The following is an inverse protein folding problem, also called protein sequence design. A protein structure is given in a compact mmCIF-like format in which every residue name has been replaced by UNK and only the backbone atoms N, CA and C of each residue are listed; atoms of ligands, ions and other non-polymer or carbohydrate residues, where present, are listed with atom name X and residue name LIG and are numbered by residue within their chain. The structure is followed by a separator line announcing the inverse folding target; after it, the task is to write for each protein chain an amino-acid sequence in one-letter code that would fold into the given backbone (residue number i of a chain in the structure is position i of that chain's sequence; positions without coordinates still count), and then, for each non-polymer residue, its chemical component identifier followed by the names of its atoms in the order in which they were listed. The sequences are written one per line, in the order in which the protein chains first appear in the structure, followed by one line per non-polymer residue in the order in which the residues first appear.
data_IF_384604466335
#
_entry.id   IF_384604466335
#
_cell.length_a   1.000
_cell.length_b   1.000
_cell.length_c   1.000
_cell.angle_alpha   90.00
_cell.angle_beta   90.00
_cell.angle_gamma   90.00
#
_symmetry.space_group_name_H-M   'P 1'
#
loop_
_entity.id
_entity.type
_entity.pdbx_description
1 polymer ?
#
# COMPACT_ATOMS: atom_id res chain seq x y z
N UNK A 1 -3.24 24.35 18.20
CA UNK A 1 -4.60 24.11 17.71
C UNK A 1 -5.50 23.21 18.41
N UNK A 2 -6.79 23.95 17.96
CA UNK A 2 -8.28 22.99 19.42
C UNK A 2 -7.97 21.74 18.71
N UNK A 3 -8.17 20.95 19.61
CA UNK A 3 -8.22 19.18 19.50
C UNK A 3 -9.20 18.74 18.53
N UNK A 4 -9.86 19.59 18.27
CA UNK A 4 -11.58 19.69 17.48
C UNK A 4 -11.11 19.47 16.19
N UNK A 5 -10.47 20.89 16.04
CA UNK A 5 -9.74 21.52 14.64
C UNK A 5 -9.11 19.89 13.95
N UNK A 6 -8.05 19.49 14.64
CA UNK A 6 -7.00 18.03 14.43
C UNK A 6 -7.73 17.07 14.04
N UNK A 7 -8.91 16.64 15.19
CA UNK A 7 -10.18 15.70 14.36
C UNK A 7 -10.82 15.85 13.18
N UNK A 8 -11.08 17.13 13.17
CA UNK A 8 -11.79 17.20 11.62
C UNK A 8 -10.94 17.19 10.84
N UNK A 9 -9.87 17.55 10.60
CA UNK A 9 -8.55 17.54 9.68
C UNK A 9 -7.92 16.01 8.87
N UNK A 10 -8.04 15.29 9.97
CA UNK A 10 -7.43 13.90 9.89
C UNK A 10 -8.64 13.13 9.31
N UNK A 11 -10.35 13.27 10.10
CA UNK A 11 -11.69 12.62 9.45
C UNK A 11 -11.24 13.16 7.73
N UNK A 12 -11.09 14.42 7.52
CA UNK A 12 -11.21 14.90 6.01
C UNK A 12 -10.01 14.44 5.44
N UNK A 13 -8.58 14.28 5.39
CA UNK A 13 -7.80 14.15 4.71
C UNK A 13 -7.89 12.22 4.65
N UNK A 14 -7.70 11.55 5.58
CA UNK A 14 -7.62 10.56 5.81
C UNK A 14 -9.09 9.73 4.97
N UNK A 15 -10.21 9.95 5.30
CA UNK A 15 -11.55 9.95 4.55
C UNK A 15 -11.12 10.09 2.78
N UNK A 16 -10.67 10.94 3.01
CA UNK A 16 -10.42 10.95 1.13
C UNK A 16 -9.47 9.63 0.59
N UNK A 17 -8.50 10.18 1.44
CA UNK A 17 -7.26 8.71 0.91
C UNK A 17 -7.92 7.66 1.06
N UNK A 18 -8.77 7.43 1.89
CA UNK A 18 -9.39 5.76 1.84
C UNK A 18 -10.54 5.78 0.59
N UNK A 19 -10.97 6.46 0.54
CA UNK A 19 -11.92 6.67 -0.56
C UNK A 19 -11.42 6.69 -1.78
N UNK A 20 -10.63 7.57 -2.51
CA UNK A 20 -9.56 6.95 -3.57
C UNK A 20 -8.88 6.06 -3.50
N UNK A 21 -8.85 5.15 -2.17
CA UNK A 21 -8.25 3.98 -2.47
C UNK A 21 -9.27 2.35 -2.71
N UNK A 22 -10.20 3.05 -2.33
CA UNK A 22 -11.26 2.23 -2.92
C UNK A 22 -11.60 2.12 -4.28
N UNK A 23 -11.42 3.78 -4.93
CA UNK A 23 -11.26 3.72 -5.80
C UNK A 23 -10.76 2.71 -7.25
N UNK A 24 -9.59 2.98 -6.41
CA UNK A 24 -8.05 2.87 -7.24
C UNK A 24 -8.27 1.40 -6.74
N UNK A 25 -9.40 0.32 -5.77
CA UNK A 25 -9.47 -0.99 -6.02
C UNK A 25 -9.93 -1.31 -7.46
N UNK A 26 -10.81 -0.71 -8.30
CA UNK A 26 -11.49 -1.02 -9.67
C UNK A 26 -10.31 -0.99 -10.42
N UNK A 27 -8.70 -0.30 -10.81
CA UNK A 27 -7.68 -0.62 -11.35
C UNK A 27 -6.77 -1.88 -10.89
N UNK A 28 -6.55 -2.42 -12.06
CA UNK A 28 -5.56 -3.94 -11.64
C UNK A 28 -4.16 -3.15 -11.00
N UNK A 29 -4.07 -2.36 -9.75
CA UNK A 29 -3.08 -2.05 -9.31
C UNK A 29 -3.34 -2.17 -7.86
N UNK A 30 -2.39 -2.11 -6.43
CA UNK A 30 -2.62 -2.55 -5.45
C UNK A 30 -3.12 -1.16 -4.50
N UNK A 31 -4.79 -1.00 -5.22
CA UNK A 31 -5.41 -0.22 -4.19
C UNK A 31 -5.93 -0.28 -2.80
N UNK A 32 -5.42 -1.20 -2.41
CA UNK A 32 -5.32 -1.44 -1.12
C UNK A 32 -4.22 -1.07 -0.35
N UNK A 33 -3.48 -0.86 -0.67
CA UNK A 33 -2.03 -0.17 0.12
C UNK A 33 -2.87 0.99 0.16
N UNK A 34 -3.62 2.12 -0.69
CA UNK A 34 -3.95 3.55 -0.50
C UNK A 34 -4.67 3.05 0.67
N UNK A 35 -5.85 2.44 0.83
CA UNK A 35 -6.88 2.08 1.84
C UNK A 35 -6.16 2.39 3.21
N UNK A 36 -4.98 1.23 2.94
CA UNK A 36 -4.32 0.86 4.36
C UNK A 36 -3.57 2.37 5.12
N UNK A 37 -3.31 3.65 4.22
CA UNK A 37 -2.38 4.57 3.78
C UNK A 37 -3.90 5.47 4.63
N UNK A 38 -4.93 5.71 4.13
CA UNK A 38 -6.01 6.43 4.56
C UNK A 38 -6.58 6.02 6.15
N UNK A 39 -6.77 4.99 6.03
CA UNK A 39 -7.33 4.11 7.66
C UNK A 39 -6.02 4.64 8.55
N UNK A 40 -5.20 4.64 8.48
CA UNK A 40 -3.76 4.40 9.06
C UNK A 40 -3.83 5.73 9.53
N UNK A 41 -4.20 7.13 8.88
CA UNK A 41 -4.32 8.55 8.95
C UNK A 41 -5.23 8.47 9.85
N UNK A 42 -6.80 7.68 9.79
CA UNK A 42 -7.77 7.99 10.46
C UNK A 42 -7.32 7.49 11.98
N UNK A 43 -6.39 6.32 12.17
CA UNK A 43 -6.07 5.45 13.12
C UNK A 43 -5.88 6.55 14.49
N UNK A 44 -5.21 7.65 14.01
CA UNK A 44 -4.14 8.58 14.49
C UNK A 44 -5.42 9.14 15.86
N UNK A 45 -6.80 9.33 15.06
CA UNK A 45 -7.73 10.46 15.64
C UNK A 45 -8.91 9.34 16.48
N UNK A 46 -9.16 8.48 15.37
CA UNK A 46 -10.42 7.31 15.71
C UNK A 46 -10.00 6.05 15.70
N UNK A 47 -10.28 5.53 17.20
CA UNK A 47 -10.22 4.51 17.64
C UNK A 47 -10.77 3.02 16.68
N UNK A 48 -12.04 3.52 15.99
CA UNK A 48 -12.50 2.35 15.34
C UNK A 48 -11.60 2.35 14.26
N UNK A 49 -11.07 3.12 13.29
CA UNK A 49 -10.22 2.88 12.24
C UNK A 49 -8.65 2.09 12.64
N UNK A 50 -8.64 2.19 13.90
CA UNK A 50 -7.22 1.52 14.47
C UNK A 50 -7.98 -0.15 14.31
N UNK A 51 -9.30 -0.34 14.79
CA UNK A 51 -9.31 -1.58 15.20
C UNK A 51 -9.56 -2.31 13.65
N UNK A 52 -10.16 -0.98 12.47
CA UNK A 52 -10.30 -2.00 11.35
C UNK A 52 -9.11 -2.19 10.63
N UNK A 53 -8.01 -1.10 10.79
CA UNK A 53 -6.37 -1.69 10.00
C UNK A 53 -5.90 -2.83 10.97
N UNK A 54 -6.01 -3.21 12.05
CA UNK A 54 -5.54 -4.53 12.22
C UNK A 54 -5.96 -5.81 12.34
N UNK A 55 -7.83 -5.41 12.02
CA UNK A 55 -8.35 -6.84 11.02
C UNK A 55 -8.08 -7.09 9.82
N UNK A 56 -7.32 -5.74 8.92
CA UNK A 56 -6.96 -5.89 7.89
C UNK A 56 -5.81 -6.65 7.84
N UNK A 57 -4.77 -6.08 8.40
CA UNK A 57 -3.33 -6.83 8.53
C UNK A 57 -3.29 -7.96 9.38
N UNK A 58 -4.26 -8.25 9.86
CA UNK A 58 -4.45 -9.84 10.48
C UNK A 58 -5.15 -10.67 8.78
N UNK A 59 -5.86 -10.17 8.17
CA UNK A 59 -6.20 -10.91 6.91
C UNK A 59 -5.20 -10.89 5.74
N UNK A 60 -4.29 -9.62 5.69
CA UNK A 60 -3.33 -9.73 4.46
C UNK A 60 -2.30 -10.56 5.23
N UNK A 61 -2.04 -10.57 6.63
CA UNK A 61 -0.91 -11.76 7.11
C UNK A 61 -1.10 -12.76 6.89
N UNK A 62 -2.64 -13.50 6.98
CA UNK A 62 -3.12 -14.51 6.71
C UNK A 62 -2.67 -15.23 5.12
N UNK A 63 -3.70 -13.86 4.17
CA UNK A 63 -2.99 -14.21 3.00
C UNK A 63 -1.33 -14.21 2.71
N UNK A 64 -0.86 -13.44 3.20
CA UNK A 64 0.97 -13.42 3.04
C UNK A 64 1.52 -15.01 3.62
N UNK A 65 0.56 -15.27 4.72
CA UNK A 65 1.03 -16.55 5.05
C UNK A 65 1.34 -17.85 4.24
N UNK A 66 -0.40 -17.66 4.08
CA UNK A 66 -0.46 -18.13 3.12
C UNK A 66 -0.26 -18.46 1.71
N UNK A 67 0.29 -17.24 1.32
CA UNK A 67 1.14 -16.95 0.24
C UNK A 67 2.70 -17.22 0.36
N UNK A 68 2.91 -17.87 1.67
CA UNK A 68 4.59 -18.05 2.12
C UNK A 68 4.76 -18.50 0.30
N UNK A 69 6.19 -17.77 -0.05
CA UNK A 69 6.91 -17.84 -1.23
C UNK A 69 8.25 -18.81 -0.20
N UNK A 70 8.42 -19.67 -0.48
CA UNK A 70 9.83 -20.51 0.52
C UNK A 70 10.53 -19.44 -0.26
N UNK A 71 11.20 -19.31 1.28
CA UNK A 71 12.59 -18.21 0.90
C UNK A 71 13.27 -18.21 0.09
N UNK A 72 14.12 -19.61 -0.51
CA UNK A 72 14.39 -19.54 -2.11
C UNK A 72 13.95 -18.87 -3.05
N UNK A 73 12.61 -17.75 -3.44
CA UNK A 73 12.15 -17.24 -4.36
C UNK A 73 12.04 -15.83 -3.90
N UNK A 74 12.55 -15.66 -2.63
CA UNK A 74 12.97 -13.87 -2.68
C UNK A 74 14.35 -13.89 -2.93
N UNK A 75 15.58 -14.80 -3.27
CA UNK A 75 16.38 -14.61 -4.02
C UNK A 75 16.36 -14.23 -5.63
N UNK A 76 15.35 -15.31 -6.35
CA UNK A 76 14.77 -15.25 -7.38
C UNK A 76 14.47 -14.03 -8.33
N UNK A 77 13.09 -13.18 -7.07
CA UNK A 77 12.34 -12.10 -7.29
C UNK A 77 13.65 -11.28 -7.50
N UNK A 78 14.67 -10.86 -6.18
CA UNK A 78 15.67 -9.57 -6.39
C UNK A 78 16.31 -9.87 -7.74
N UNK A 79 16.85 -11.30 -8.25
CA UNK A 79 17.52 -11.71 -8.99
C UNK A 79 16.67 -10.77 -10.51
N UNK A 80 15.46 -11.03 -10.54
CA UNK A 80 14.57 -10.94 -12.17
C UNK A 80 14.45 -9.75 -11.91
N UNK A 81 13.83 -8.98 -10.79
CA UNK A 81 14.23 -7.09 -10.91
C UNK A 81 14.95 -6.95 -11.09
N UNK A 82 16.18 -7.35 -10.81
CA UNK A 82 17.44 -6.89 -11.13
C UNK A 82 18.14 -7.31 -12.94
N UNK A 83 17.70 -8.20 -12.95
CA UNK A 83 17.72 -8.30 -14.61
C UNK A 83 16.84 -7.42 -15.73
N UNK A 84 15.75 -7.39 -14.97
CA UNK A 84 14.10 -6.71 -15.82
C UNK A 84 15.15 -5.03 -15.82
N UNK A 85 15.42 -4.32 -14.48
CA UNK A 85 15.84 -3.08 -14.73
C UNK A 85 17.16 -2.94 -15.75
N UNK A 86 18.22 -4.10 -15.82
CA UNK A 86 18.93 -3.87 -16.63
C UNK A 86 18.92 -3.93 -18.02
N UNK A 87 17.70 -4.50 -18.20
CA UNK A 87 17.26 -4.53 -20.03
C UNK A 87 16.80 -3.20 -19.96
N UNK A 88 15.85 -2.33 -18.72
CA UNK A 88 15.04 -1.65 -19.52
C UNK A 88 16.58 -0.26 -19.62
N UNK A 89 17.34 -0.67 -18.74
CA UNK A 89 18.27 0.78 -19.09
C UNK A 89 19.07 0.67 -20.54
N UNK A 90 19.09 -0.89 -20.84
CA UNK A 90 19.75 -1.02 -22.05
C UNK A 90 19.21 -0.87 -23.57
N UNK A 91 17.53 -1.04 -22.98
CA UNK A 91 16.38 0.07 -23.99
C UNK A 91 16.77 1.28 -24.38
N UNK A 92 16.61 1.70 -23.31
CA UNK A 92 16.41 2.96 -22.72
C UNK A 92 17.98 4.04 -23.13
N UNK A 93 18.91 2.89 -23.10
CA UNK A 93 20.83 4.04 -23.74
C UNK A 93 20.71 3.73 -25.59
N UNK A 94 19.61 2.62 -25.65
CA UNK A 94 19.73 2.18 -27.50
C UNK A 94 18.55 3.12 -28.15
N UNK A 95 17.61 3.44 -27.45
CA UNK A 95 17.07 4.70 -27.63
C UNK A 95 17.30 5.97 -27.55
N UNK A 96 17.94 6.40 -26.53
CA UNK A 96 18.43 7.90 -26.14
C UNK A 96 19.75 8.02 -27.26
N UNK A 97 20.44 7.04 -27.46
CA UNK A 97 21.44 7.29 -28.65
C UNK A 97 21.69 6.80 -29.81
#
# INVERSE_FOLDING_TARGET
MTPVIKRILVGLIGGLVTLVGVVALVAPGPGWLIIFTGLGILATEFAWAARVLTSAKGVASRAANAAKIKKKHRLMIIAALTFLLLVLLVIWYEYTF
#
